data_IF_056968116457
#
_entry.id   IF_056968116457
#
_cell.length_a   1.000
_cell.length_b   1.000
_cell.length_c   1.000
_cell.angle_alpha   90.00
_cell.angle_beta   90.00
_cell.angle_gamma   90.00
#
_symmetry.space_group_name_H-M   'P 1'
#
loop_
_entity.id
_entity.type
_entity.pdbx_description
1 polymer ?
#
# COMPACT_ATOMS: atom_id res chain seq x y z
N UNK A 1 -8.31 -4.18 -9.11
CA UNK A 1 -6.87 -5.47 -9.25
C UNK A 1 -5.80 -4.99 -10.52
N UNK A 2 -7.06 -4.74 -11.73
CA UNK A 2 -6.25 -4.66 -13.08
C UNK A 2 -5.17 -3.50 -13.36
N UNK A 3 -5.79 -2.56 -12.41
CA UNK A 3 -4.38 -1.30 -12.42
C UNK A 3 -3.46 -1.16 -12.10
N UNK A 4 -3.73 -1.94 -10.85
CA UNK A 4 -2.25 -2.31 -9.83
C UNK A 4 -1.70 -3.44 -10.78
N UNK A 5 -2.00 -4.15 -11.36
CA UNK A 5 -1.06 -5.04 -12.28
C UNK A 5 -0.34 -4.24 -13.57
N UNK A 6 -1.04 -3.47 -14.23
CA UNK A 6 -0.34 -2.39 -15.30
C UNK A 6 0.18 -2.16 -15.07
N UNK A 7 0.02 -1.03 -13.87
CA UNK A 7 1.02 -0.41 -13.14
C UNK A 7 2.82 -1.10 -12.65
N UNK A 8 2.68 -2.37 -11.96
CA UNK A 8 3.03 -3.09 -11.47
C UNK A 8 4.57 -3.44 -12.91
N UNK A 9 3.39 -3.89 -14.40
CA UNK A 9 4.19 -4.40 -15.58
C UNK A 9 4.87 -3.21 -15.97
N UNK A 10 4.33 -1.78 -16.19
CA UNK A 10 4.94 -1.01 -16.28
C UNK A 10 6.38 -0.37 -15.48
N UNK A 11 6.25 -0.53 -14.54
CA UNK A 11 6.86 -0.24 -13.03
C UNK A 11 8.31 -1.14 -13.53
N UNK A 12 8.31 -1.97 -13.64
CA UNK A 12 9.56 -2.97 -14.86
C UNK A 12 10.21 -2.25 -15.54
N UNK A 13 10.03 -1.56 -16.53
CA UNK A 13 10.67 -0.18 -17.44
C UNK A 13 10.73 1.01 -17.34
N UNK A 14 9.94 1.63 -16.03
CA UNK A 14 9.84 2.74 -15.85
C UNK A 14 9.93 2.96 -14.58
N UNK A 15 9.97 4.35 -13.67
CA UNK A 15 9.72 4.14 -12.11
C UNK A 15 8.46 5.48 -12.28
N UNK A 16 7.19 4.29 -11.46
CA UNK A 16 6.10 4.60 -11.56
C UNK A 16 5.45 4.71 -10.19
N UNK A 17 5.38 6.53 -9.81
CA UNK A 17 4.90 6.95 -8.96
C UNK A 17 3.35 7.12 -8.91
N UNK A 18 2.84 6.49 -7.49
CA UNK A 18 0.98 6.84 -7.59
C UNK A 18 0.78 7.41 -6.44
N UNK A 19 0.12 8.20 -6.15
CA UNK A 19 -0.55 8.82 -4.70
C UNK A 19 -2.22 7.94 -5.00
N UNK A 20 -3.03 7.23 -3.89
CA UNK A 20 -3.89 6.17 -4.27
C UNK A 20 -4.46 5.59 -2.44
N UNK A 21 -5.38 6.09 -2.73
CA UNK A 21 -6.60 5.57 -1.78
C UNK A 21 -6.57 4.26 -1.59
N UNK A 22 -6.70 3.62 -2.95
CA UNK A 22 -7.74 2.26 -3.09
C UNK A 22 -6.45 1.16 -2.61
N UNK A 23 -6.69 0.06 -2.02
CA UNK A 23 -5.68 -1.11 -1.41
C UNK A 23 -5.41 -1.84 -2.03
N UNK A 24 -5.83 -1.68 -3.31
CA UNK A 24 -6.25 -2.94 -4.76
C UNK A 24 -5.16 -2.33 -5.45
N UNK A 25 -4.76 -1.04 -5.50
CA UNK A 25 -3.33 -0.31 -6.50
C UNK A 25 -2.23 -0.63 -5.33
N UNK A 26 -2.29 -0.14 -4.31
CA UNK A 26 -1.42 -0.05 -3.51
C UNK A 26 -0.66 -1.56 -3.04
N UNK A 27 -1.29 -2.45 -3.34
CA UNK A 27 -1.06 -3.86 -2.75
C UNK A 27 0.12 -3.82 -3.88
N UNK A 28 -0.15 -3.90 -4.98
CA UNK A 28 0.84 -3.90 -6.40
C UNK A 28 2.00 -3.21 -6.11
N UNK A 29 2.36 -2.16 -5.92
CA UNK A 29 3.43 -1.45 -5.83
C UNK A 29 4.77 -2.47 -4.92
N UNK A 30 6.21 -1.98 -5.37
CA UNK A 30 7.16 -2.47 -4.67
C UNK A 30 7.76 -1.78 -3.72
N UNK A 31 7.35 -0.64 -3.53
CA UNK A 31 7.48 0.08 -2.12
C UNK A 31 6.45 0.26 -1.94
N UNK A 32 5.75 0.71 -0.33
CA UNK A 32 4.78 1.58 0.09
C UNK A 32 4.87 2.39 1.16
N UNK A 33 4.69 3.92 0.67
CA UNK A 33 5.27 4.69 1.68
C UNK A 33 3.44 5.41 1.99
N UNK A 34 3.56 5.53 2.95
CA UNK A 34 2.22 6.52 4.01
C UNK A 34 2.41 7.88 4.42
N UNK A 35 2.21 8.54 3.62
CA UNK A 35 1.64 10.43 4.04
C UNK A 35 1.22 10.21 5.42
N UNK A 36 1.74 10.88 6.13
CA UNK A 36 1.15 11.32 8.01
C UNK A 36 1.39 13.16 7.81
N UNK A 37 0.22 13.43 8.33
CA UNK A 37 0.85 14.86 9.01
C UNK A 37 0.71 14.77 10.49
N UNK A 38 2.10 15.46 10.66
CA UNK A 38 2.43 15.83 12.70
C UNK A 38 1.94 17.17 12.58
N UNK A 39 1.31 17.53 13.57
CA UNK A 39 0.96 19.08 14.04
C UNK A 39 1.88 19.37 15.69
N UNK A 40 2.75 20.57 15.13
CA UNK A 40 2.94 20.45 16.34
C UNK A 40 2.45 21.90 17.50
N UNK A 41 1.06 22.48 16.80
CA UNK A 41 0.47 23.39 17.19
C UNK A 41 1.13 24.72 16.62
N UNK A 42 1.96 24.52 15.82
CA UNK A 42 2.54 25.83 15.08
C UNK A 42 2.59 25.73 13.62
N UNK A 43 2.77 24.50 12.90
CA UNK A 43 3.40 24.25 11.64
C UNK A 43 2.82 22.51 11.59
N UNK A 44 1.55 22.62 10.46
CA UNK A 44 1.19 21.74 10.02
C UNK A 44 1.92 21.02 8.89
N UNK A 45 2.90 19.82 9.72
CA UNK A 45 4.03 19.21 8.39
C UNK A 45 3.38 17.98 8.24
N UNK A 46 3.82 17.88 6.58
CA UNK A 46 3.60 16.39 5.57
C UNK A 46 4.75 15.81 6.00
N UNK A 47 4.81 14.73 6.31
CA UNK A 47 6.09 13.67 6.45
C UNK A 47 5.77 12.32 5.82
N UNK A 48 6.72 11.28 5.05
CA UNK A 48 6.42 10.03 4.05
C UNK A 48 7.40 9.33 5.33
N UNK A 49 6.84 7.86 5.23
CA UNK A 49 7.84 7.02 5.58
C UNK A 49 7.60 5.98 4.57
N UNK A 50 8.43 4.56 4.42
CA UNK A 50 8.47 3.49 3.73
C UNK A 50 8.05 2.95 4.96
N UNK A 51 6.83 1.64 4.33
CA UNK A 51 6.19 0.42 5.01
C UNK A 51 7.08 -0.57 5.09
N UNK A 52 7.32 -1.49 6.12
CA UNK A 52 7.69 -2.72 5.74
C UNK A 52 6.56 -3.64 5.68
N UNK A 53 7.21 -5.36 5.43
CA UNK A 53 5.72 -6.17 5.25
C UNK A 53 4.51 -5.71 6.07
N UNK A 54 5.03 -6.14 7.56
CA UNK A 54 3.99 -6.39 8.53
C UNK A 54 3.11 -4.93 8.10
N UNK A 55 4.09 -3.36 7.97
CA UNK A 55 3.33 -2.28 8.25
C UNK A 55 2.20 -1.73 6.50
N UNK A 56 3.00 -2.97 5.47
CA UNK A 56 2.06 -2.74 4.85
C UNK A 56 0.18 -3.72 4.51
N UNK A 57 0.61 -4.53 5.75
CA UNK A 57 -1.06 -5.30 6.25
C UNK A 57 -1.26 -4.25 6.70
N UNK A 58 -0.89 -4.28 7.57
CA UNK A 58 -1.91 -2.63 8.81
C UNK A 58 -2.19 -1.74 7.83
N UNK A 59 -1.70 -0.97 7.24
CA UNK A 59 -1.98 -0.06 6.05
C UNK A 59 -3.04 -0.36 5.32
N UNK A 60 -3.07 -1.53 4.43
CA UNK A 60 -3.90 -1.94 3.61
C UNK A 60 -5.47 -2.64 4.22
N UNK A 61 -5.29 -2.87 5.25
CA UNK A 61 -6.01 -3.35 6.43
C UNK A 61 -7.10 -2.15 6.74
N UNK A 62 -6.19 -0.90 7.01
CA UNK A 62 -6.50 0.28 7.61
C UNK A 62 -7.80 0.84 6.18
N UNK A 63 -7.06 0.77 5.08
CA UNK A 63 -7.71 1.79 3.69
C UNK A 63 -8.82 0.50 3.30
N UNK A 64 -8.91 -0.68 3.61
CA UNK A 64 -10.25 -1.79 3.56
C UNK A 64 -11.18 -1.05 4.31
N UNK A 65 -10.81 -1.05 5.56
CA UNK A 65 -11.79 -1.29 6.66
C UNK A 65 -11.59 -0.06 7.52
N UNK A 66 -10.95 0.75 6.83
CA UNK A 66 -11.13 2.22 7.80
C UNK A 66 -10.40 2.36 9.22
N UNK A 67 -10.47 1.06 9.64
CA UNK A 67 -9.91 1.09 11.10
C UNK A 67 -8.67 -0.22 10.88
N UNK A 68 -7.41 -0.28 12.13
CA UNK A 68 -6.33 -0.35 11.70
C UNK A 68 -6.38 -1.80 12.15
N UNK A 69 -6.85 -2.61 13.05
CA UNK A 69 -6.97 -3.68 14.01
C UNK A 69 -8.44 -4.63 13.77
N UNK A 70 -8.75 -4.30 12.61
CA UNK A 70 -9.37 -5.07 11.82
C UNK A 70 -9.25 -6.71 11.40
N UNK A 71 -9.46 -7.84 12.02
CA UNK A 71 -8.48 -9.04 11.77
C UNK A 71 -9.08 -9.54 10.69
N UNK A 72 -10.48 -9.79 9.96
CA UNK A 72 -10.96 -9.70 8.67
C UNK A 72 -9.92 -9.01 7.37
N UNK A 73 -10.25 -7.60 7.83
CA UNK A 73 -9.47 -6.97 6.49
C UNK A 73 -7.98 -7.06 6.57
N UNK A 74 -7.11 -7.59 7.64
CA UNK A 74 -5.79 -7.94 7.90
C UNK A 74 -5.43 -9.24 6.86
N UNK A 75 -6.76 -10.27 7.45
CA UNK A 75 -6.76 -11.13 6.41
C UNK A 75 -6.50 -10.63 4.83
N UNK A 76 -7.91 -10.28 4.59
CA UNK A 76 -8.18 -9.91 3.24
C UNK A 76 -6.92 -8.88 2.48
N UNK A 77 -5.91 -8.28 3.54
CA UNK A 77 -5.12 -7.38 2.68
C UNK A 77 -3.47 -7.97 2.58
N UNK A 78 -3.85 -9.23 3.56
CA UNK A 78 -2.40 -10.49 3.19
C UNK A 78 -2.65 -11.16 1.86
N UNK A 79 -3.97 -11.55 2.08
CA UNK A 79 -4.41 -12.20 0.21
C UNK A 79 -4.41 -10.98 -1.04
N UNK A 80 -4.80 -9.56 -0.99
CA UNK A 80 -3.88 -8.84 -1.74
C UNK A 80 -2.72 -8.71 -2.06
N UNK A 81 -1.98 -8.79 -1.10
CA UNK A 81 -0.33 -8.98 -1.35
C UNK A 81 -0.18 -10.11 -1.55
N UNK A 82 -0.77 -11.33 -1.70
CA UNK A 82 -0.32 -12.23 -1.85
C UNK A 82 -0.57 -12.65 -3.36
N UNK A 83 -1.92 -12.28 -3.97
CA UNK A 83 -2.15 -12.35 -5.57
C UNK A 83 -1.01 -11.24 -6.45
N UNK A 84 -0.29 -10.39 -4.93
CA UNK A 84 0.57 -9.06 -6.35
C UNK A 84 1.59 -9.77 -6.51
N UNK A 85 2.16 -10.39 -5.22
CA UNK A 85 3.52 -10.99 -5.19
C UNK A 85 3.40 -12.22 -6.14
N UNK A 86 2.61 -12.88 -6.67
CA UNK A 86 2.25 -14.34 -7.43
C UNK A 86 2.05 -13.63 -9.17
N UNK A 87 1.54 -11.86 -9.34
CA UNK A 87 1.90 -11.83 -10.53
C UNK A 87 2.95 -10.61 -11.05
N UNK A 88 4.36 -10.83 -9.99
CA UNK A 88 5.33 -10.01 -10.12
C UNK A 88 6.36 -11.65 -10.50
N UNK A 89 5.72 -12.75 -10.27
CA UNK A 89 6.83 -13.98 -10.40
C UNK A 89 7.61 -13.99 -9.39
N UNK A 90 7.15 -13.35 -8.48
CA UNK A 90 8.53 -13.69 -7.04
C UNK A 90 7.70 -15.02 -6.40
N UNK A 91 8.58 -16.24 -6.50
CA UNK A 91 7.54 -17.70 -5.60
C UNK A 91 8.94 -17.94 -5.13
#
# INVERSE_FOLDING_TARGET
VEVGRRLARLARRAQVLVVTHLPQVAAFADRHYVVHKSDDGTVTTSGVHALDSPGRVRELSRMLAGLEDSATAAAHAAELLALAAQDRGEC
#
